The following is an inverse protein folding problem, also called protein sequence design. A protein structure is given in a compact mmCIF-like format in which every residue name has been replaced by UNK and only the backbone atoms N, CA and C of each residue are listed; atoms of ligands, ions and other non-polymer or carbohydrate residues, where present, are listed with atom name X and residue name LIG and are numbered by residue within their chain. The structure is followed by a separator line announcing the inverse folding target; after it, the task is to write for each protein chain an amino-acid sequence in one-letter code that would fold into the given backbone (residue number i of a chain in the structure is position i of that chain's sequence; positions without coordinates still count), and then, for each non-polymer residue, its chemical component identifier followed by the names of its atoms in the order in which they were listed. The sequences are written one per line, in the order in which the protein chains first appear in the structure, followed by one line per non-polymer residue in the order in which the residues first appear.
data_IF_056477951035
#
_entry.id   IF_056477951035
#
_cell.length_a   1.000
_cell.length_b   1.000
_cell.length_c   1.000
_cell.angle_alpha   90.00
_cell.angle_beta   90.00
_cell.angle_gamma   90.00
#
_symmetry.space_group_name_H-M   'P 1'
#
loop_
_entity.id
_entity.type
_entity.pdbx_description
1 polymer ?
#
# COMPACT_ATOMS: atom_id res chain seq x y z
N UNK A 1 -26.09 -25.82 9.18
CA UNK A 1 -24.89 -25.58 10.44
C UNK A 1 -24.87 -24.88 11.87
N UNK A 2 -25.42 -25.27 12.79
CA UNK A 2 -25.85 -23.92 13.78
C UNK A 2 -24.33 -23.35 14.11
N UNK A 3 -24.49 -21.99 13.69
CA UNK A 3 -23.61 -20.61 14.56
C UNK A 3 -22.99 -21.41 15.98
N UNK A 4 -22.04 -21.41 16.09
CA UNK A 4 -21.14 -21.50 17.22
C UNK A 4 -20.99 -20.49 18.11
N UNK A 5 -21.11 -20.68 19.65
CA UNK A 5 -21.54 -19.79 20.49
C UNK A 5 -19.77 -18.74 20.39
N UNK A 6 -20.63 -17.18 20.08
CA UNK A 6 -19.56 -16.05 20.08
C UNK A 6 -19.00 -16.29 21.12
N UNK A 7 -17.58 -16.53 21.12
CA UNK A 7 -16.21 -16.04 22.43
C UNK A 7 -15.61 -15.07 21.90
N UNK A 8 -14.55 -14.45 22.69
CA UNK A 8 -13.71 -13.68 23.16
C UNK A 8 -12.92 -13.76 24.22
N UNK A 9 -11.86 -14.19 24.26
CA UNK A 9 -10.49 -14.04 24.86
C UNK A 9 -9.71 -13.26 24.86
N UNK A 10 -9.41 -13.08 26.47
CA UNK A 10 -7.81 -12.32 26.57
C UNK A 10 -6.58 -13.13 26.78
N UNK A 11 -5.82 -12.71 26.21
CA UNK A 11 -4.22 -13.09 25.96
C UNK A 11 -3.50 -12.49 26.70
N UNK A 12 -2.63 -13.30 27.31
CA UNK A 12 -1.24 -12.55 27.92
C UNK A 12 -0.79 -11.55 27.11
N UNK A 13 -0.10 -10.56 26.95
CA UNK A 13 0.77 -9.41 25.89
C UNK A 13 1.86 -10.04 24.85
N UNK A 14 2.13 -11.51 25.41
CA UNK A 14 2.95 -12.11 24.47
C UNK A 14 2.67 -13.48 24.77
N UNK A 15 2.00 -14.57 23.41
CA UNK A 15 1.69 -15.77 23.01
C UNK A 15 2.51 -15.95 21.63
N UNK A 16 2.83 -17.49 21.56
CA UNK A 16 3.38 -18.23 20.45
C UNK A 16 1.99 -18.58 20.20
N UNK A 17 1.78 -18.71 18.69
CA UNK A 17 0.92 -19.05 17.44
C UNK A 17 1.31 -20.22 16.92
N UNK A 18 0.45 -21.46 17.18
CA UNK A 18 1.20 -22.63 16.67
C UNK A 18 0.05 -22.57 15.49
N UNK A 19 0.94 -23.47 14.57
CA UNK A 19 0.98 -23.88 13.24
C UNK A 19 0.07 -25.70 12.92
N UNK A 20 -0.82 -25.48 13.52
CA UNK A 20 -1.91 -26.40 13.55
C UNK A 20 -2.34 -26.56 11.55
N UNK A 21 -2.91 -27.75 11.68
CA UNK A 21 -3.32 -28.23 9.76
C UNK A 21 -4.16 -27.00 9.51
N UNK A 22 -5.01 -26.26 10.37
CA UNK A 22 -6.28 -25.54 9.70
C UNK A 22 -5.07 -24.19 9.50
N UNK A 23 -4.10 -23.70 10.23
CA UNK A 23 -3.09 -22.24 9.84
C UNK A 23 -2.61 -22.94 8.77
N UNK A 24 -1.97 -24.07 8.72
CA UNK A 24 -0.69 -24.38 7.73
C UNK A 24 -1.24 -24.35 6.22
N UNK A 25 -2.52 -25.04 6.15
CA UNK A 25 -3.52 -25.16 5.17
C UNK A 25 -3.84 -23.62 4.55
N UNK A 26 -3.43 -22.79 5.03
CA UNK A 26 -4.06 -21.29 4.92
C UNK A 26 -3.29 -20.97 3.71
N UNK A 27 -4.08 -20.60 2.71
CA UNK A 27 -3.77 -20.28 0.89
C UNK A 27 -2.71 -18.71 1.31
N UNK A 28 -3.76 -18.01 1.83
CA UNK A 28 -2.98 -16.61 2.38
C UNK A 28 -2.15 -16.30 3.58
N UNK A 29 -0.86 -15.42 2.96
CA UNK A 29 0.53 -15.25 3.52
C UNK A 29 0.38 -14.15 3.77
N UNK A 30 0.67 -13.10 4.25
CA UNK A 30 1.07 -11.69 4.31
C UNK A 30 1.90 -11.88 5.47
N UNK A 31 3.79 -11.03 4.73
CA UNK A 31 4.57 -10.73 5.42
C UNK A 31 4.39 -9.21 5.57
N UNK A 32 4.33 -8.40 6.69
CA UNK A 32 4.52 -7.18 6.79
C UNK A 32 5.80 -6.90 7.72
N UNK A 33 6.30 -5.65 7.44
CA UNK A 33 7.90 -5.16 8.05
C UNK A 33 8.45 -5.47 6.69
N UNK A 34 9.15 -7.00 7.04
CA UNK A 34 10.70 -6.63 5.85
C UNK A 34 9.77 -6.61 4.17
N UNK A 35 8.65 -7.47 3.74
CA UNK A 35 7.98 -7.62 3.10
C UNK A 35 6.81 -6.23 2.52
N UNK A 36 6.88 -5.72 1.83
CA UNK A 36 5.89 -4.85 1.60
C UNK A 36 6.51 -2.94 2.10
N UNK A 37 7.55 -2.91 2.83
CA UNK A 37 7.94 -1.96 3.67
C UNK A 37 9.44 -1.56 3.35
N UNK A 38 10.24 -2.50 3.28
CA UNK A 38 11.83 -2.64 3.28
C UNK A 38 11.49 -2.96 1.73
N UNK A 39 13.61 -2.70 1.27
CA UNK A 39 13.67 -3.25 -0.10
C UNK A 39 13.85 -4.63 -0.35
N UNK A 40 14.05 -5.28 0.57
CA UNK A 40 13.92 -6.94 1.07
C UNK A 40 12.96 -7.64 -0.23
N UNK A 41 13.03 -8.16 -1.09
CA UNK A 41 11.89 -8.58 -1.75
C UNK A 41 11.29 -7.64 -3.10
N UNK A 42 11.77 -6.31 -2.98
CA UNK A 42 11.49 -4.97 -3.10
C UNK A 42 11.78 -5.00 -4.97
N UNK A 43 11.73 -6.01 -5.72
CA UNK A 43 12.49 -6.16 -7.14
C UNK A 43 11.28 -5.40 -8.39
N UNK A 44 9.97 -5.39 -7.68
CA UNK A 44 9.17 -4.90 -8.31
C UNK A 44 8.24 -4.29 -7.29
N UNK A 45 8.02 -2.86 -6.71
CA UNK A 45 7.79 -2.39 -5.95
C UNK A 45 7.58 -0.97 -6.52
N UNK A 46 6.91 -0.04 -5.74
CA UNK A 46 6.25 1.61 -6.00
C UNK A 46 5.86 2.00 -4.85
N UNK A 47 6.39 3.55 -4.77
CA UNK A 47 5.77 4.53 -3.61
C UNK A 47 4.78 5.41 -4.68
N UNK A 48 3.58 5.35 -4.30
CA UNK A 48 2.37 5.90 -4.96
C UNK A 48 2.28 7.76 -3.56
N UNK A 49 2.59 8.86 -4.07
CA UNK A 49 2.09 10.08 -3.59
C UNK A 49 0.91 10.71 -3.82
N UNK A 50 -0.34 10.75 -3.30
CA UNK A 50 -1.33 11.30 -3.37
C UNK A 50 -1.11 12.84 -2.74
N UNK A 51 -2.32 13.73 -3.44
CA UNK A 51 -2.57 14.82 -3.32
C UNK A 51 -3.00 15.41 -1.70
N UNK A 52 -2.33 14.86 -0.77
CA UNK A 52 -2.30 15.49 0.45
C UNK A 52 -0.90 16.10 1.11
N UNK A 53 -1.03 16.83 2.26
CA UNK A 53 0.38 16.95 2.99
C UNK A 53 1.35 15.85 3.55
N UNK A 54 2.67 15.74 3.29
CA UNK A 54 3.25 14.66 3.48
C UNK A 54 3.34 15.04 4.69
N UNK A 55 3.38 14.13 6.27
CA UNK A 55 3.50 14.30 7.45
C UNK A 55 3.96 13.28 7.87
N UNK A 56 5.02 12.55 7.28
CA UNK A 56 5.87 11.06 7.59
C UNK A 56 7.07 11.52 8.18
N UNK A 57 7.75 12.60 7.79
CA UNK A 57 8.72 13.16 8.17
C UNK A 57 10.43 12.35 7.93
N UNK A 58 11.28 11.95 8.70
CA UNK A 58 12.20 11.08 8.13
C UNK A 58 11.46 9.61 7.79
N UNK A 59 10.29 9.19 8.04
CA UNK A 59 9.57 7.60 7.88
C UNK A 59 9.00 7.92 6.14
N UNK A 60 9.15 9.34 5.57
CA UNK A 60 9.12 9.78 3.73
C UNK A 60 9.92 9.46 3.34
N UNK A 61 11.55 9.06 4.15
CA UNK A 61 12.61 9.33 3.25
C UNK A 61 13.40 7.78 3.32
N UNK A 62 12.47 7.10 4.39
CA UNK A 62 12.81 5.60 4.49
C UNK A 62 12.18 4.67 3.64
N UNK A 63 11.17 5.42 3.27
CA UNK A 63 9.96 4.78 2.50
C UNK A 63 10.28 5.25 1.09
N UNK A 64 10.90 6.48 0.86
CA UNK A 64 11.23 6.66 -0.57
C UNK A 64 12.55 5.74 -1.01
N UNK A 65 13.44 5.31 -0.24
CA UNK A 65 14.87 4.94 -0.57
C UNK A 65 14.41 2.61 -0.90
N UNK A 66 13.29 2.77 -0.21
CA UNK A 66 12.70 1.60 -0.02
C UNK A 66 11.99 0.85 -1.51
N UNK A 67 11.44 1.36 -1.95
CA UNK A 67 10.93 1.31 -3.29
C UNK A 67 11.97 1.56 -4.68
N UNK A 68 11.63 1.22 -5.36
CA UNK A 68 12.14 1.11 -6.95
C UNK A 68 11.53 2.30 -7.81
N UNK A 69 10.45 1.93 -7.73
CA UNK A 69 9.59 3.06 -8.69
C UNK A 69 8.60 4.37 -7.59
N UNK A 70 8.55 5.81 -8.21
CA UNK A 70 8.16 6.45 -7.26
C UNK A 70 6.83 7.26 -8.28
N UNK A 71 5.89 7.67 -7.98
CA UNK A 71 4.75 7.82 -8.78
C UNK A 71 3.98 8.98 -8.00
N UNK A 72 3.76 10.41 -8.60
CA UNK A 72 2.98 11.14 -7.72
C UNK A 72 2.10 11.21 -8.80
N UNK A 73 0.65 11.21 -7.97
CA UNK A 73 -0.78 11.12 -8.53
C UNK A 73 -0.78 13.29 -8.80
N UNK A 74 -0.93 13.23 -9.70
CA UNK A 74 -1.13 15.29 -10.08
C UNK A 74 -0.22 15.59 -9.23
N UNK A 75 -1.40 16.67 -8.50
CA UNK A 75 -0.83 17.07 -7.59
C UNK A 75 -0.56 16.58 -5.93
N UNK A 76 0.07 15.16 -5.97
CA UNK A 76 0.56 14.77 -5.27
C UNK A 76 2.36 15.01 -5.17
N UNK A 77 2.82 15.60 -6.92
CA UNK A 77 4.02 16.54 -7.09
C UNK A 77 4.04 17.47 -6.23
N UNK A 78 3.27 18.73 -6.11
CA UNK A 78 3.31 19.50 -5.49
C UNK A 78 3.69 19.02 -4.08
N UNK A 79 2.77 18.10 -3.19
CA UNK A 79 3.15 18.21 -2.18
C UNK A 79 4.91 16.94 -1.70
N UNK A 80 5.42 16.46 -2.76
CA UNK A 80 6.72 16.36 -3.10
C UNK A 80 7.12 17.53 -2.11
N UNK A 81 6.96 18.28 -3.75
CA UNK A 81 8.08 19.57 -4.03
C UNK A 81 8.08 20.38 -2.61
N UNK A 82 6.73 21.12 -1.70
CA UNK A 82 6.39 21.33 -0.55
C UNK A 82 7.42 20.68 0.56
N UNK A 83 7.23 19.70 0.48
CA UNK A 83 7.69 18.45 1.82
C UNK A 83 9.47 18.61 2.01
N UNK A 84 10.10 19.43 1.00
CA UNK A 84 10.78 19.82 0.89
C UNK A 84 11.23 21.24 1.21
N UNK A 85 10.61 21.90 1.05
CA UNK A 85 10.50 22.82 1.24
C UNK A 85 10.71 23.12 3.26
N UNK A 86 9.74 22.87 3.43
CA UNK A 86 9.97 22.43 5.28
C UNK A 86 10.27 21.35 5.77
N UNK A 87 11.45 21.17 5.15
CA UNK A 87 12.21 20.06 5.56
C UNK A 87 13.88 20.14 5.08
N UNK A 88 14.08 20.03 3.93
CA UNK A 88 15.86 20.50 3.68
C UNK A 88 15.83 20.64 2.19
N UNK A 89 15.55 21.54 1.32
CA UNK A 89 15.36 22.35 -0.01
C UNK A 89 16.52 21.64 -0.51
N UNK A 90 17.75 21.62 0.21
CA UNK A 90 18.92 21.08 -0.53
C UNK A 90 19.20 19.50 -1.16
N UNK A 91 18.12 18.74 -0.70
CA UNK A 91 17.44 17.63 -0.55
C UNK A 91 16.78 17.31 -1.80
N UNK A 92 15.87 17.99 -2.09
CA UNK A 92 14.81 18.11 -3.37
C UNK A 92 15.36 17.38 -4.81
N UNK A 93 16.52 17.83 -4.96
CA UNK A 93 17.20 17.37 -6.19
C UNK A 93 17.41 15.41 -6.10
N UNK A 94 17.70 15.51 -4.94
CA UNK A 94 17.63 13.37 -5.06
C UNK A 94 16.33 12.73 -5.15
N UNK A 95 15.00 13.84 -4.90
CA UNK A 95 14.24 13.17 -5.01
C UNK A 95 13.14 13.30 -5.96
N UNK A 96 13.45 12.78 -7.14
CA UNK A 96 12.92 12.80 -8.37
C UNK A 96 12.41 12.00 -8.46
N UNK A 97 10.69 11.95 -8.62
CA UNK A 97 9.48 10.87 -9.23
C UNK A 97 10.10 10.41 -10.55
N UNK A 98 9.71 9.06 -10.91
CA UNK A 98 9.89 8.39 -12.16
C UNK A 98 8.67 8.67 -12.81
N UNK A 99 7.38 9.28 -11.46
CA UNK A 99 6.28 9.21 -13.01
C UNK A 99 5.42 10.53 -11.95
N UNK A 100 4.67 11.32 -12.96
CA UNK A 100 3.73 12.14 -12.18
C UNK A 100 2.55 12.15 -13.33
N UNK A 101 1.43 11.51 -13.08
CA UNK A 101 0.42 11.26 -14.00
C UNK A 101 -0.89 11.91 -13.31
N UNK A 102 -2.06 12.30 -14.20
CA UNK A 102 -3.48 12.32 -13.75
C UNK A 102 -4.01 13.53 -14.68
N UNK A 103 -4.91 13.83 -15.03
CA UNK A 103 -5.53 15.18 -15.56
C UNK A 103 -4.60 16.48 -15.55
N UNK A 104 -3.86 16.85 -14.60
CA UNK A 104 -2.20 17.86 -14.22
C UNK A 104 -3.50 18.82 -14.23
N UNK A 105 -4.75 19.20 -13.49
CA UNK A 105 -5.31 20.20 -12.74
C UNK A 105 -5.56 20.83 -11.71
N UNK A 106 -4.23 20.16 -10.85
CA UNK A 106 -3.81 20.08 -9.36
C UNK A 106 -2.39 20.51 -9.40
N UNK A 107 -1.95 20.04 -10.22
CA UNK A 107 -0.31 20.49 -10.65
C UNK A 107 0.05 21.62 -10.87
N UNK A 108 1.15 22.52 -10.63
CA UNK A 108 1.67 23.90 -10.26
C UNK A 108 2.22 24.02 -11.37
N UNK A 109 1.96 24.84 -12.38
CA UNK A 109 2.93 25.00 -13.32
C UNK A 109 4.98 25.20 -13.15
N UNK A 110 5.28 25.64 -12.23
CA UNK A 110 5.80 25.75 -11.64
C UNK A 110 7.02 24.05 -11.18
N UNK A 111 5.92 23.66 -10.56
CA UNK A 111 6.30 22.31 -10.00
C UNK A 111 6.69 21.20 -11.22
N UNK A 112 5.72 21.38 -12.27
CA UNK A 112 5.82 20.30 -12.82
C UNK A 112 6.93 20.85 -14.03
N UNK A 113 7.39 22.18 -14.06
CA UNK A 113 8.63 22.40 -15.10
C UNK A 113 10.12 22.03 -14.21
N UNK A 114 9.99 22.45 -12.87
CA UNK A 114 11.01 21.69 -12.23
C UNK A 114 11.11 20.09 -12.53
N UNK A 115 9.99 19.29 -12.18
CA UNK A 115 10.83 17.65 -12.27
C UNK A 115 10.54 17.26 -13.68
N UNK A 116 9.86 17.91 -14.74
CA UNK A 116 10.25 17.88 -15.78
C UNK A 116 11.79 18.15 -16.50
N UNK A 117 12.17 19.25 -15.63
CA UNK A 117 13.79 19.46 -16.13
C UNK A 117 14.58 18.60 -15.52
N UNK A 118 14.26 18.04 -14.75
CA UNK A 118 15.00 16.93 -13.71
C UNK A 118 15.02 15.57 -13.95
N UNK A 119 14.33 14.76 -15.03
CA UNK A 119 13.83 14.13 -15.98
C UNK A 119 12.94 12.98 -15.47
N UNK A 120 11.61 13.44 -14.76
CA UNK A 120 10.05 12.70 -14.07
C UNK A 120 9.24 12.60 -15.71
N UNK A 121 8.97 11.93 -15.38
CA UNK A 121 8.31 11.23 -16.60
C UNK A 121 6.85 12.37 -16.94
N UNK A 122 6.21 12.69 -16.99
CA UNK A 122 4.94 13.81 -17.14
C UNK A 122 3.82 12.93 -18.02
N UNK A 123 2.87 12.29 -17.47
CA UNK A 123 1.47 11.56 -18.50
C UNK A 123 0.27 12.77 -18.24
N UNK A 124 -0.07 12.76 -18.97
CA UNK A 124 -1.73 13.71 -19.15
C UNK A 124 -3.00 12.68 -19.15
N UNK A 125 -3.65 12.52 -18.57
CA UNK A 125 -4.80 11.44 -18.57
C UNK A 125 -6.03 12.07 -18.42
N UNK A 126 -6.81 13.00 -19.20
CA UNK A 126 -8.19 14.05 -18.57
C UNK A 126 -9.44 13.31 -18.30
N UNK A 127 -9.65 11.70 -18.11
CA UNK A 127 -10.63 10.97 -18.04
C UNK A 127 -11.04 11.43 -16.52
N UNK A 128 -12.28 11.86 -16.72
CA UNK A 128 -12.98 12.13 -15.57
C UNK A 128 -13.51 10.89 -14.52
N UNK A 129 -13.54 9.74 -15.56
CA UNK A 129 -14.30 8.57 -14.85
C UNK A 129 -13.17 7.71 -14.47
N UNK A 130 -11.62 8.50 -14.00
CA UNK A 130 -10.94 7.41 -13.44
C UNK A 130 -10.16 8.54 -12.26
N UNK A 131 -9.76 8.53 -11.05
CA UNK A 131 -9.06 8.79 -10.22
C UNK A 131 -7.98 8.55 -10.94
N UNK A 132 -7.23 10.39 -10.13
CA UNK A 132 -5.51 9.72 -10.55
C UNK A 132 -4.79 9.12 -9.75
N UNK A 133 -5.13 8.36 -8.70
CA UNK A 133 -5.05 6.59 -8.09
C UNK A 133 -4.96 5.57 -9.05
N UNK A 134 -6.09 5.61 -9.09
CA UNK A 134 -6.42 4.50 -10.74
C UNK A 134 -5.62 4.73 -11.57
N UNK A 135 -5.53 5.99 -12.08
CA UNK A 135 -4.47 6.33 -12.99
C UNK A 135 -3.50 5.80 -12.85
N UNK A 136 -2.59 6.16 -11.86
CA UNK A 136 -1.41 5.29 -11.23
C UNK A 136 -0.95 3.90 -11.07
N UNK A 137 -2.12 3.29 -10.14
CA UNK A 137 -2.03 1.75 -10.30
C UNK A 137 -1.82 1.52 -11.75
N UNK A 138 -3.20 1.69 -12.74
CA UNK A 138 -2.27 0.71 -13.80
C UNK A 138 -1.45 1.56 -15.09
N UNK A 139 -0.62 2.73 -14.83
CA UNK A 139 0.18 2.90 -15.04
C UNK A 139 1.56 2.07 -14.27
N UNK A 140 1.62 1.80 -13.27
CA UNK A 140 2.43 0.68 -12.21
C UNK A 140 2.09 -0.77 -13.35
N UNK A 141 1.32 -1.22 -13.15
CA UNK A 141 1.07 -2.43 -13.84
C UNK A 141 1.28 -2.55 -14.90
N UNK A 142 1.51 -1.19 -16.27
CA UNK A 142 2.10 -1.00 -17.60
C UNK A 142 3.58 -1.03 -17.38
N UNK A 143 4.14 -0.05 -16.71
CA UNK A 143 5.19 -0.11 -16.23
C UNK A 143 6.36 -1.56 -15.76
N UNK A 144 5.76 -2.67 -15.28
CA UNK A 144 6.34 -3.71 -14.83
C UNK A 144 6.03 -5.23 -15.97
N UNK A 145 4.98 -4.87 -16.42
CA UNK A 145 4.51 -5.79 -17.36
C UNK A 145 3.87 -5.43 -19.10
N UNK A 146 4.52 -3.51 -19.54
CA UNK A 146 4.74 -4.07 -20.48
C UNK A 146 5.68 -3.58 -21.05
N UNK A 147 6.70 -3.96 -21.93
CA UNK A 147 8.24 -3.32 -22.47
C UNK A 147 7.27 -2.06 -23.25
N UNK A 148 6.88 -2.90 -24.07
CA UNK A 148 6.37 -1.58 -25.34
C UNK A 148 5.66 -0.42 -24.61
N UNK A 149 5.12 -0.26 -23.56
CA UNK A 149 4.69 0.98 -22.80
C UNK A 149 5.74 1.22 -21.92
N UNK A 150 7.28 0.63 -21.83
CA UNK A 150 8.61 0.71 -20.86
C UNK A 150 9.30 1.63 -22.37
N UNK A 151 9.30 1.32 -23.41
CA UNK A 151 10.26 1.56 -24.30
C UNK A 151 9.39 3.08 -25.30
N UNK A 152 8.36 3.02 -25.14
CA UNK A 152 7.73 4.47 -25.69
C UNK A 152 7.36 5.40 -24.36
N UNK A 153 7.69 5.36 -23.27
CA UNK A 153 8.15 6.63 -22.22
C UNK A 153 9.61 6.36 -22.42
N UNK A 154 10.61 5.60 -22.44
CA UNK A 154 12.14 5.54 -22.32
C UNK A 154 12.31 6.77 -23.94
N UNK A 155 11.82 6.42 -24.78
CA UNK A 155 12.19 6.79 -26.06
C UNK A 155 11.54 8.39 -25.99
N UNK A 156 10.68 8.46 -25.23
CA UNK A 156 10.32 10.07 -24.87
C UNK A 156 9.49 10.35 -26.91
N UNK A 157 8.71 8.98 -26.71
CA UNK A 157 8.45 9.15 -28.48
C UNK A 157 6.85 8.89 -28.17
N UNK A 158 6.22 9.82 -29.28
CA UNK A 158 6.45 10.91 -29.60
C UNK A 158 6.51 12.23 -28.66
N UNK A 159 6.61 13.61 -28.99
CA UNK A 159 6.61 14.46 -27.95
C UNK A 159 5.56 15.03 -27.20
N UNK A 160 4.35 14.55 -27.61
CA UNK A 160 2.93 14.79 -27.04
C UNK A 160 2.77 13.78 -26.00
N UNK A 161 2.72 13.98 -25.13
CA UNK A 161 2.49 13.19 -23.87
C UNK A 161 2.87 11.34 -24.03
N UNK A 162 4.26 11.31 -24.43
CA UNK A 162 5.05 10.05 -25.03
C UNK A 162 3.75 9.54 -25.94
N UNK A 163 2.80 9.64 -26.48
CA UNK A 163 2.09 8.96 -27.55
C UNK A 163 1.34 8.43 -26.78
N UNK A 164 0.75 8.38 -25.77
CA UNK A 164 -0.31 7.54 -24.58
C UNK A 164 -1.10 8.76 -25.03
N UNK A 165 -3.18 8.53 -25.64
CA UNK A 165 -3.71 9.15 -25.80
C UNK A 165 -3.96 9.93 -24.35
N UNK A 166 -4.54 11.18 -24.58
CA UNK A 166 -4.88 12.07 -23.46
C UNK A 166 -5.94 12.05 -22.53
N UNK A 167 -7.12 11.52 -23.16
CA UNK A 167 -8.03 11.25 -22.46
C UNK A 167 -8.04 10.04 -21.23
N UNK A 168 -8.08 8.87 -22.14
CA UNK A 168 -8.21 7.44 -21.63
C UNK A 168 -6.92 6.10 -21.37
N UNK A 169 -5.62 6.89 -22.05
CA UNK A 169 -4.67 6.28 -23.11
C UNK A 169 -4.02 5.34 -22.18
N UNK A 170 -3.87 5.52 -21.09
CA UNK A 170 -3.18 4.74 -20.37
C UNK A 170 -4.53 3.56 -19.46
N UNK A 171 -5.49 3.69 -19.21
CA UNK A 171 -6.73 3.02 -19.14
C UNK A 171 -6.51 1.66 -20.50
N UNK A 172 -6.79 2.34 -21.68
CA UNK A 172 -6.61 1.39 -23.03
C UNK A 172 -5.52 0.72 -23.27
N UNK A 173 -4.46 1.04 -22.76
CA UNK A 173 -3.00 0.31 -23.11
C UNK A 173 -3.36 -0.56 -21.84
N UNK A 174 -3.72 -0.23 -20.81
CA UNK A 174 -3.84 -1.31 -19.67
C UNK A 174 -4.90 -3.01 -19.98
N UNK A 175 -6.37 -2.13 -20.49
CA UNK A 175 -6.74 -3.18 -20.63
C UNK A 175 -6.21 -4.32 -21.81
N UNK A 176 -5.55 -3.91 -23.16
CA UNK A 176 -4.65 -4.84 -23.72
C UNK A 176 -3.43 -5.17 -23.82
N UNK A 177 -2.93 -4.31 -22.10
CA UNK A 177 -2.32 -5.22 -21.27
C UNK A 177 -2.76 -6.58 -21.17
N UNK A 178 -4.04 -6.64 -20.27
CA UNK A 178 -4.70 -7.62 -19.22
C UNK A 178 -5.31 -8.77 -20.81
N UNK A 179 -5.53 -8.46 -22.19
CA UNK A 179 -6.16 -9.11 -22.79
C UNK A 179 -4.67 -9.93 -23.45
N UNK A 180 -3.96 -9.37 -22.97
CA UNK A 180 -2.45 -10.48 -23.53
C UNK A 180 -2.12 -11.52 -22.41
N UNK A 181 -2.51 -11.27 -21.38
CA UNK A 181 -1.95 -12.38 -19.82
C UNK A 181 -2.55 -13.28 -19.75
N UNK A 182 -1.86 -14.32 -19.77
CA UNK A 182 -2.46 -15.19 -18.63
C UNK A 182 -1.94 -15.74 -17.57
N UNK A 183 -2.99 -15.40 -16.59
CA UNK A 183 -2.58 -15.78 -15.08
C UNK A 183 -1.18 -15.01 -14.10
N UNK A 184 -0.25 -15.25 -14.80
CA UNK A 184 1.18 -15.45 -13.88
C UNK A 184 1.89 -14.16 -14.34
N UNK A 185 0.96 -12.59 -13.71
CA UNK A 185 1.71 -11.94 -13.21
C UNK A 185 2.35 -11.98 -11.70
N UNK A 186 4.00 -11.68 -11.96
CA UNK A 186 4.45 -11.37 -10.70
C UNK A 186 3.92 -10.08 -9.66
N UNK A 187 4.00 -10.97 -8.37
CA UNK A 187 3.44 -9.61 -7.63
C UNK A 187 4.30 -8.10 -7.69
N UNK A 188 3.41 -7.44 -7.20
CA UNK A 188 4.92 -5.97 -7.75
C UNK A 188 4.16 -5.13 -5.99
N UNK A 189 4.89 -4.40 -4.94
CA UNK A 189 4.08 -4.04 -3.84
C UNK A 189 4.56 -2.65 -4.41
N UNK A 190 2.91 -2.05 -3.57
CA UNK A 190 2.49 -0.76 -3.99
C UNK A 190 2.26 -0.12 -2.12
N UNK A 191 3.22 0.93 -2.22
CA UNK A 191 2.99 1.53 -0.51
C UNK A 191 2.45 2.95 -1.30
N UNK A 192 1.52 2.86 -1.00
CA UNK A 192 0.04 4.43 -0.99
C UNK A 192 0.55 5.70 0.57
N UNK A 193 0.88 6.70 0.04
CA UNK A 193 0.98 7.28 1.08
C UNK A 193 -0.28 8.86 0.64
N UNK A 194 -0.29 9.59 1.88
CA UNK A 194 -1.12 10.38 1.54
C UNK A 194 -3.00 10.18 1.14
N UNK A 195 -3.31 8.43 0.92
CA UNK A 195 -4.24 8.25 0.71
C UNK A 195 -5.68 8.77 1.52
N UNK A 196 -5.12 8.99 2.91
CA UNK A 196 -6.11 8.54 4.15
C UNK A 196 -5.96 9.62 4.89
N UNK A 197 -6.70 10.35 5.94
CA UNK A 197 -7.09 11.42 6.18
C UNK A 197 -7.28 12.73 6.17
N UNK A 198 -7.03 13.28 4.65
CA UNK A 198 -7.96 14.43 4.13
C UNK A 198 -9.22 14.13 4.21
N UNK A 199 -9.93 14.66 3.00
CA UNK A 199 -11.14 14.76 2.21
C UNK A 199 -11.93 12.96 2.84
N UNK A 200 -12.94 12.62 3.13
CA UNK A 200 -13.09 11.94 3.56
C UNK A 200 -13.47 10.79 2.80
N UNK A 201 -14.33 11.75 1.44
CA UNK A 201 -15.05 10.50 0.18
C UNK A 201 -13.56 10.42 -0.81
N UNK A 202 -12.56 10.97 -0.77
CA UNK A 202 -11.45 10.37 -1.05
C UNK A 202 -11.16 9.05 0.11
N UNK A 203 -10.51 9.05 1.67
CA UNK A 203 -10.73 8.58 1.97
C UNK A 203 -11.53 7.01 1.99
N UNK A 204 -12.65 6.82 1.86
CA UNK A 204 -13.54 6.42 1.14
C UNK A 204 -13.15 5.12 -0.20
N UNK A 205 -13.36 6.53 -0.94
CA UNK A 205 -12.16 5.60 -2.28
C UNK A 205 -11.01 4.66 -2.05
N UNK A 206 -10.24 5.76 -1.56
CA UNK A 206 -9.00 4.84 -1.45
C UNK A 206 -9.39 3.38 -0.65
N UNK A 207 -10.27 2.87 0.45
CA UNK A 207 -10.45 1.96 0.86
C UNK A 207 -11.19 1.31 -0.21
N UNK A 208 -12.32 1.69 -0.80
CA UNK A 208 -12.35 0.84 -1.94
C UNK A 208 -11.21 0.61 -3.32
N UNK A 209 -10.21 0.88 -3.43
CA UNK A 209 -9.28 -0.08 -4.04
C UNK A 209 -8.59 -1.06 -3.32
N UNK A 210 -8.80 -1.16 -1.98
CA UNK A 210 -8.16 -2.59 -1.50
C UNK A 210 -8.76 -3.73 -1.85
N UNK A 211 -9.91 -3.46 -1.85
CA UNK A 211 -11.62 -4.14 -2.46
C UNK A 211 -11.30 -4.83 -3.79
N UNK A 212 -11.34 -3.56 -4.81
CA UNK A 212 -11.27 -3.91 -6.07
C UNK A 212 -10.09 -4.17 -6.69
N UNK A 213 -8.54 -3.95 -5.72
CA UNK A 213 -7.45 -4.73 -6.72
C UNK A 213 -7.51 -5.88 -6.14
N UNK A 214 -7.98 -6.72 -5.09
CA UNK A 214 -7.74 -7.95 -4.45
C UNK A 214 -8.65 -8.67 -5.59
N UNK A 215 -9.88 -8.33 -6.41
CA UNK A 215 -10.71 -8.84 -7.38
C UNK A 215 -9.94 -8.77 -9.09
N UNK A 216 -9.79 -7.52 -9.04
CA UNK A 216 -9.55 -7.26 -10.26
C UNK A 216 -7.63 -7.16 -10.70
N UNK A 217 -6.96 -7.56 -9.80
CA UNK A 217 -5.58 -6.99 -9.93
C UNK A 217 -4.80 -7.73 -8.95
N UNK A 218 -5.03 -9.11 -8.52
CA UNK A 218 -4.51 -9.41 -7.12
C UNK A 218 -3.11 -9.71 -6.56
N UNK A 219 -2.24 -9.11 -8.47
CA UNK A 219 -0.58 -9.26 -7.90
C UNK A 219 0.05 -7.89 -7.38
N UNK A 220 -1.13 -6.89 -7.45
CA UNK A 220 -0.76 -5.51 -6.92
C UNK A 220 -0.87 -5.74 -5.28
N UNK A 221 0.04 -5.95 -4.59
CA UNK A 221 -0.30 -5.82 -3.36
C UNK A 221 -0.30 -4.38 -2.50
N UNK A 222 -1.09 -3.69 -2.03
CA UNK A 222 -1.48 -2.77 -1.78
C UNK A 222 -1.68 -2.23 -0.37
N UNK A 223 -0.65 -1.20 0.31
CA UNK A 223 -1.15 -1.02 1.68
C UNK A 223 -1.06 0.33 1.56
N UNK A 224 -1.51 1.27 2.40
CA UNK A 224 -1.18 2.59 2.79
C UNK A 224 -0.60 2.61 4.04
N UNK A 225 0.14 4.18 4.13
CA UNK A 225 1.08 4.49 5.13
C UNK A 225 0.58 6.07 5.44
N UNK A 226 -0.19 5.95 6.58
CA UNK A 226 -0.09 7.02 7.46
C UNK A 226 0.99 7.63 8.60
N UNK A 227 1.09 9.07 9.01
CA UNK A 227 1.65 9.46 10.21
C UNK A 227 1.08 8.15 11.17
N UNK A 228 -0.26 7.64 11.33
CA UNK A 228 -0.37 6.80 12.36
C UNK A 228 -0.51 5.52 12.43
N UNK A 229 -0.55 4.81 11.24
CA UNK A 229 -0.97 3.77 10.72
C UNK A 229 -0.32 2.92 9.20
N UNK A 230 -0.51 1.62 9.42
CA UNK A 230 -0.65 1.05 8.05
C UNK A 230 -1.46 0.37 7.94
N UNK A 231 -2.49 0.12 6.87
CA UNK A 231 -3.84 0.18 6.80
C UNK A 231 -3.61 -1.33 5.02
N UNK A 232 -4.09 -2.13 5.26
CA UNK A 232 -4.28 -3.27 4.28
C UNK A 232 -5.27 -4.20 4.15
N UNK A 233 -5.56 -4.49 3.30
CA UNK A 233 -6.98 -5.68 3.23
C UNK A 233 -6.63 -7.01 3.67
N UNK A 234 -7.73 -7.68 4.52
CA UNK A 234 -7.14 -9.17 5.23
C UNK A 234 -7.89 -10.28 4.27
N UNK A 235 -7.90 -10.83 3.67
CA UNK A 235 -8.69 -12.20 2.61
C UNK A 235 -8.91 -13.05 3.60
N UNK A 236 -10.32 -13.02 3.06
CA UNK A 236 -11.47 -14.37 3.61
C UNK A 236 -10.57 -15.81 3.72
N UNK A 237 -11.39 -16.69 4.62
CA UNK A 237 -11.01 -17.54 4.52
C UNK A 237 -9.71 -18.25 4.96
N UNK A 238 -9.11 -17.29 5.52
CA UNK A 238 -8.19 -17.41 6.85
C UNK A 238 -6.93 -17.03 6.28
N UNK A 239 -6.18 -16.00 7.02
CA UNK A 239 -4.92 -15.72 6.40
C UNK A 239 -4.33 -15.19 7.75
N UNK A 240 -2.99 -15.88 7.42
CA UNK A 240 -1.45 -16.13 8.64
C UNK A 240 -0.85 -14.97 7.80
N UNK A 241 -0.78 -13.68 9.11
CA UNK A 241 0.15 -12.67 8.94
C UNK A 241 1.10 -12.69 9.92
N UNK A 242 2.67 -12.32 9.12
CA UNK A 242 3.76 -12.67 9.49
C UNK A 242 4.48 -11.77 9.59
N UNK A 243 5.18 -11.40 10.80
CA UNK A 243 6.32 -10.49 11.27
C UNK A 243 7.47 -10.77 11.99
N UNK A 244 8.28 -9.75 11.93
CA UNK A 244 9.57 -9.96 13.26
C UNK A 244 9.33 -9.24 14.32
N UNK A 245 9.92 -9.80 15.23
CA UNK A 245 9.92 -9.66 16.33
C UNK A 245 9.76 -8.01 16.45
N UNK A 246 10.80 -7.47 16.21
CA UNK A 246 11.90 -6.45 16.17
C UNK A 246 10.60 -5.40 15.92
N UNK A 247 9.79 -5.23 14.76
CA UNK A 247 9.26 -4.74 14.21
C UNK A 247 8.16 -4.64 14.87
N UNK A 248 7.07 -5.50 15.32
CA UNK A 248 6.14 -6.02 15.89
C UNK A 248 6.32 -4.82 17.52
N UNK A 249 7.45 -5.40 18.08
CA UNK A 249 7.53 -4.56 19.11
C UNK A 249 8.31 -3.56 19.53
N UNK A 250 9.01 -2.94 18.53
CA UNK A 250 9.42 -1.24 18.58
C UNK A 250 8.70 -0.47 17.29
N UNK A 251 8.16 -1.07 16.43
CA UNK A 251 7.44 0.08 15.38
C UNK A 251 6.07 0.03 15.42
N UNK A 252 4.91 -1.53 16.02
CA UNK A 252 3.74 -1.44 16.21
C UNK A 252 2.86 -1.08 17.28
N UNK A 253 1.89 -0.54 17.47
CA UNK A 253 0.88 -0.15 18.18
C UNK A 253 -0.02 -1.30 18.41
N UNK A 254 -1.26 -0.51 18.80
CA UNK A 254 -2.87 -1.16 18.62
C UNK A 254 -2.81 -1.64 16.94
N UNK A 255 -3.91 -2.55 17.20
CA UNK A 255 -4.53 -2.95 15.75
C UNK A 255 -6.23 -2.60 15.89
N UNK A 256 -7.02 -2.90 14.39
CA UNK A 256 -8.88 -2.98 14.00
C UNK A 256 -8.48 -3.84 13.00
N UNK A 257 -9.61 -4.61 13.47
CA UNK A 257 -10.28 -5.59 12.13
C UNK A 257 -11.58 -4.81 11.98
N UNK A 258 -11.49 -4.56 10.40
CA UNK A 258 -12.79 -3.20 10.45
C UNK A 258 -13.27 -3.44 9.11
N UNK A 259 -14.52 -4.67 9.03
CA UNK A 259 -15.25 -4.43 7.97
C UNK A 259 -16.11 -3.29 7.51
N UNK A 260 -15.27 -2.93 6.89
CA UNK A 260 -15.46 -1.66 6.13
C UNK A 260 -16.00 -2.13 4.82
N UNK A 261 -17.88 -1.68 4.31
CA UNK A 261 -18.06 -2.44 3.15
C UNK A 261 -19.30 -3.55 3.14
N UNK A 262 -18.53 -4.18 3.59
CA UNK A 262 -19.50 -5.44 3.86
C UNK A 262 -19.43 -6.24 5.41
N UNK A 263 -20.23 -6.34 6.26
CA UNK A 263 -20.43 -6.79 7.73
C UNK A 263 -20.31 -8.86 7.34
N UNK A 264 -19.51 -9.10 8.14
CA UNK A 264 -18.99 -10.48 7.93
C UNK A 264 -18.58 -11.44 9.70
N UNK A 265 -18.43 -12.87 9.49
CA UNK A 265 -18.13 -13.22 10.79
C UNK A 265 -16.78 -13.42 10.85
N UNK A 266 -15.89 -13.19 11.85
CA UNK A 266 -14.37 -13.69 12.43
C UNK A 266 -14.84 -15.04 12.58
N UNK A 267 -14.53 -15.96 12.16
CA UNK A 267 -14.46 -16.85 12.46
C UNK A 267 -13.41 -17.74 13.54
N UNK A 268 -12.42 -17.27 13.37
CA UNK A 268 -11.56 -17.65 14.28
C UNK A 268 -10.28 -16.16 14.35
N UNK A 269 -9.47 -15.79 15.45
CA UNK A 269 -8.37 -15.14 15.22
C UNK A 269 -7.06 -16.04 16.32
N UNK A 270 -5.99 -15.82 16.05
CA UNK A 270 -4.71 -16.38 16.89
C UNK A 270 -4.10 -15.49 16.61
N UNK A 271 -3.73 -15.19 18.35
CA UNK A 271 -2.43 -14.23 18.46
C UNK A 271 -2.73 -12.24 18.43
N UNK A 272 -4.00 -12.56 18.48
CA UNK A 272 -4.29 -10.77 19.25
C UNK A 272 -4.55 -10.85 20.57
N UNK A 273 -4.60 -9.57 21.42
CA UNK A 273 -4.98 -9.39 22.55
C UNK A 273 -6.14 -10.03 22.87
N UNK A 274 -7.07 -9.89 22.11
CA UNK A 274 -8.22 -9.97 22.16
C UNK A 274 -9.37 -11.16 20.84
N UNK A 275 -8.78 -12.30 21.58
CA UNK A 275 -8.76 -13.23 20.07
C UNK A 275 -10.45 -13.13 20.37
N UNK A 276 -10.47 -14.06 19.16
CA UNK A 276 -12.40 -14.55 19.26
C UNK A 276 -12.76 -15.32 18.01
N UNK A 277 -13.99 -16.13 18.42
CA UNK A 277 -14.53 -16.63 17.59
C UNK A 277 -15.55 -16.76 17.23
N UNK A 278 -16.18 -17.19 16.19
CA UNK A 278 -17.72 -17.06 15.66
C UNK A 278 -18.11 -15.82 15.59
N UNK A 279 -17.53 -14.30 15.75
CA UNK A 279 -17.67 -13.54 16.12
C UNK A 279 -18.26 -12.22 14.87
N UNK A 280 -19.85 -11.95 15.13
CA UNK A 280 -20.27 -11.23 13.87
C UNK A 280 -19.49 -10.14 14.28
N UNK A 281 -19.05 -9.32 13.12
CA UNK A 281 -18.38 -7.75 12.90
C UNK A 281 -19.08 -6.71 11.78
N UNK A 282 -19.73 -5.92 12.13
CA UNK A 282 -20.27 -4.76 11.22
C UNK A 282 -20.28 -3.74 11.96
N UNK A 283 -20.23 -2.24 10.83
CA UNK A 283 -20.30 -1.69 11.30
C UNK A 283 -21.35 -0.85 11.32
N UNK A 284 -22.05 -1.45 10.77
CA UNK A 284 -23.77 -1.34 11.06
C UNK A 284 -24.09 -1.37 12.31
N UNK A 285 -23.69 -2.50 12.70
CA UNK A 285 -24.16 -3.14 14.88
C UNK A 285 -23.34 -2.30 15.33
N UNK A 286 -22.31 -1.65 15.13
CA UNK A 286 -21.55 -1.31 16.10
C UNK A 286 -20.18 -1.89 16.57
N UNK A 287 -20.50 -3.69 16.34
CA UNK A 287 -19.28 -4.85 16.41
C UNK A 287 -18.49 -4.45 15.42
N UNK A 288 -17.12 -3.65 15.59
CA UNK A 288 -15.77 -3.44 15.30
C UNK A 288 -14.78 -3.93 16.51
N UNK A 289 -14.06 -4.45 16.15
CA UNK A 289 -12.95 -4.99 16.95
C UNK A 289 -11.69 -3.87 16.56
N UNK A 290 -11.67 -2.77 17.75
CA UNK A 290 -11.31 -1.57 17.40
C UNK A 290 -10.28 -1.57 19.12
N UNK A 291 -8.93 -1.01 18.75
CA UNK A 291 -8.06 -0.69 20.28
C UNK A 291 -7.43 -2.46 20.33
N UNK A 292 -7.62 -3.15 19.73
CA UNK A 292 -7.32 -4.78 19.65
C UNK A 292 -5.80 -4.66 19.69
N UNK A 293 -4.90 -5.58 19.87
CA UNK A 293 -3.01 -5.92 19.72
C UNK A 293 -2.45 -7.08 19.26
N UNK A 294 -1.49 -6.66 18.36
CA UNK A 294 -0.56 -8.09 18.47
C UNK A 294 -0.04 -8.78 19.56
N UNK A 295 -0.33 -9.56 20.04
CA UNK A 295 0.00 -10.43 21.15
C UNK A 295 1.17 -11.19 20.60
N UNK A 296 0.61 -12.18 19.43
CA UNK A 296 1.72 -13.23 18.90
C UNK A 296 3.35 -12.94 18.33
N UNK A 297 3.76 -13.59 19.11
CA UNK A 297 5.43 -13.06 18.85
C UNK A 297 6.04 -13.04 17.51
N UNK A 298 5.53 -13.54 16.25
CA UNK A 298 6.29 -13.78 15.27
C UNK A 298 5.20 -13.73 14.06
N UNK A 299 3.71 -13.93 14.23
CA UNK A 299 2.95 -13.98 14.01
C UNK A 299 1.21 -13.89 13.98
N UNK A 300 0.19 -13.37 13.25
CA UNK A 300 -1.08 -14.02 13.81
C UNK A 300 -2.14 -13.97 12.78
N UNK A 301 -2.84 -15.14 13.34
CA UNK A 301 -3.70 -16.12 12.34
C UNK A 301 -5.22 -14.99 12.65
N UNK A 302 -6.19 -14.73 11.20
CA UNK A 302 -7.09 -14.36 10.82
C UNK A 302 -8.02 -15.02 10.42
N UNK A 303 -9.26 -15.52 10.60
CA UNK A 303 -10.23 -16.26 9.96
C UNK A 303 -11.26 -15.19 9.65
N UNK A 304 -12.07 -15.28 8.40
CA UNK A 304 -13.50 -14.12 8.59
C UNK A 304 -13.64 -15.11 7.40
N UNK A 305 -15.38 -14.81 7.17
CA UNK A 305 -16.34 -15.22 6.01
C UNK A 305 -15.71 -14.79 4.96
N UNK A 306 -15.15 -13.30 4.94
CA UNK A 306 -14.86 -11.94 3.88
C UNK A 306 -14.11 -11.31 4.51
N UNK A 307 -13.48 -10.68 2.86
CA UNK A 307 -12.10 -9.89 2.90
C UNK A 307 -12.62 -8.23 4.01
N UNK A 308 -12.17 -8.15 4.85
CA UNK A 308 -11.69 -7.16 5.69
C UNK A 308 -10.50 -6.32 5.70
N UNK A 309 -10.49 -4.99 6.60
CA UNK A 309 -9.57 -4.39 6.23
C UNK A 309 -9.07 -3.92 7.70
N UNK A 310 -7.24 -4.26 7.81
CA UNK A 310 -6.48 -4.47 9.44
C UNK A 310 -5.76 -2.94 8.92
N UNK A 311 -6.14 -2.31 9.95
CA UNK A 311 -5.13 -1.10 10.51
C UNK A 311 -4.34 -1.29 11.28
N UNK A 312 -2.92 -1.42 11.48
CA UNK A 312 -2.02 -1.51 12.56
C UNK A 312 -1.26 -0.44 12.38
N UNK A 313 -1.27 0.33 13.92
CA UNK A 313 -0.78 1.28 14.73
C UNK A 313 0.51 1.59 14.57
N UNK A 314 1.44 2.64 14.02
CA UNK A 314 3.03 2.74 13.87
C UNK A 314 3.49 3.96 14.96
N UNK A 315 5.04 3.52 15.36
CA UNK A 315 5.54 4.61 15.96
C UNK A 315 6.37 5.22 14.54
N UNK A 316 5.90 6.18 13.77
CA UNK A 316 6.84 6.84 12.56
C UNK A 316 8.08 6.37 12.60
N UNK A 317 8.96 7.01 13.85
CA UNK A 317 10.32 7.18 14.06
C UNK A 317 10.68 5.74 14.23
N UNK A 318 10.16 5.28 14.63
CA UNK A 318 10.93 3.69 15.02
C UNK A 318 10.66 3.20 13.92
N UNK A 319 9.81 3.14 13.24
CA UNK A 319 9.48 2.22 11.79
C UNK A 319 10.33 3.09 10.76
N UNK A 320 10.69 4.11 10.99
CA UNK A 320 11.42 4.82 9.81
C UNK A 320 13.39 4.01 10.37
N UNK A 321 13.57 4.24 11.39
CA UNK A 321 14.88 3.39 11.86
C UNK A 321 14.88 2.12 11.48
N UNK A 322 13.98 1.02 11.61
CA UNK A 322 13.64 -0.17 11.13
C UNK A 322 13.96 -0.15 9.87
N UNK A 323 13.57 0.55 8.83
CA UNK A 323 13.02 0.01 7.44
C UNK A 323 14.64 0.65 6.53
N UNK A 324 15.20 1.69 7.12
CA UNK A 324 16.56 1.90 6.88
C UNK A 324 17.58 1.08 7.30
N UNK A 325 17.04 0.50 8.33
CA UNK A 325 18.22 -0.69 9.00
C UNK A 325 18.64 -1.91 8.04
N UNK A 326 17.27 -2.38 7.94
CA UNK A 326 16.92 -3.63 6.83
C UNK A 326 17.29 -3.42 5.76
N UNK A 327 17.15 -1.99 5.00
CA UNK A 327 17.99 -1.71 3.79
C UNK A 327 19.22 -1.62 3.70
N UNK A 328 20.64 -1.56 4.62
CA UNK A 328 21.69 -1.28 5.01
C UNK A 328 22.19 -2.45 4.73
N UNK A 329 21.72 -3.56 5.32
CA UNK A 329 21.84 -4.55 5.47
C UNK A 329 22.07 -5.49 4.10
N UNK A 330 21.83 -4.89 2.92
CA UNK A 330 21.86 -5.52 1.48
C UNK A 330 22.48 -4.45 0.96
N UNK A 331 23.25 -3.64 0.87
CA UNK A 331 24.48 -3.21 -0.04
C UNK A 331 25.66 -3.46 0.91
N UNK A 332 26.63 -4.26 0.33
CA UNK A 332 27.92 -4.67 1.04
C UNK A 332 28.45 -2.72 0.73
N UNK A 333 29.49 -2.47 1.60
CA UNK A 333 30.20 -1.18 1.23
C UNK A 333 30.97 -1.80 0.55
N UNK A 334 30.84 -0.80 -0.49
CA UNK A 334 31.57 -0.49 -1.68
C UNK A 334 32.89 -0.22 -1.20
N UNK A 335 33.67 -0.94 -1.28
CA UNK A 335 35.29 -0.87 -1.12
C UNK A 335 36.37 -0.27 -2.48
#
# INVERSE_FOLDING_TARGET
MSKGIAEVTENPERIAVELDASVTLCKNRIVIGEAGLTKKGAERSALIILNQRISLGELFLAAWSAKTIRICADGGANRLYEFFEGYDVTLRQNYIPDYIIGDLDSLKPDVKSYYASKGATIICQNSQYSTDFTKCIRLLSLHYNSSTFRDAVMMKLPEVNHGIEIEDGIQDLYNDMLKKYTTDILPIEVLAINAIGGRFDQTIHSITQLYKLRSTDPYLKLVYLTDTDIILLIPGGGTLLSYDSEFRDSCIGNCGLLPIGVPTTILETRGLKWDVRNWDTSIVTGNVSSSNRLAGRKRCYLNAGDDFVLNLEIFPEKLACYIKQSTRKLDPPRI
#
